data_IF_396858698513
#
_entry.id   IF_396858698513
#
_cell.length_a   1.000
_cell.length_b   1.000
_cell.length_c   1.000
_cell.angle_alpha   90.00
_cell.angle_beta   90.00
_cell.angle_gamma   90.00
#
_symmetry.space_group_name_H-M   'P 1'
#
loop_
_entity.id
_entity.type
_entity.pdbx_description
1 polymer ?
#
# COMPACT_ATOMS: atom_id res chain seq x y z
N UNK A 1 3.68 -29.71 16.42
CA UNK A 1 4.08 -30.49 14.64
C UNK A 1 2.68 -31.14 14.00
N UNK A 2 2.35 -30.51 13.06
CA UNK A 2 2.78 -29.64 12.17
C UNK A 2 2.65 -28.15 12.10
N UNK A 3 2.71 -27.13 11.89
CA UNK A 3 2.30 -25.82 11.76
C UNK A 3 2.35 -25.35 10.27
N UNK A 4 2.34 -25.89 9.42
CA UNK A 4 2.51 -26.05 7.62
C UNK A 4 1.43 -24.69 6.89
N UNK A 5 2.28 -23.73 6.63
CA UNK A 5 1.48 -22.97 5.41
C UNK A 5 0.60 -21.82 5.64
N UNK A 6 0.80 -21.21 6.29
CA UNK A 6 0.22 -19.25 6.29
C UNK A 6 0.59 -19.09 4.52
N UNK A 7 -0.19 -19.30 3.52
CA UNK A 7 0.80 -19.20 2.10
C UNK A 7 0.10 -17.79 2.29
N UNK A 8 1.16 -16.46 2.91
CA UNK A 8 1.68 -15.22 2.36
C UNK A 8 2.19 -15.47 1.02
N UNK A 9 1.89 -14.66 0.15
CA UNK A 9 2.47 -14.09 -1.44
C UNK A 9 3.74 -13.48 -0.29
N UNK A 10 5.09 -14.35 -0.53
CA UNK A 10 5.96 -13.86 -0.14
C UNK A 10 6.18 -12.75 -1.53
N UNK A 11 6.40 -10.98 -0.88
CA UNK A 11 6.79 -9.91 -0.50
C UNK A 11 8.36 -9.68 -0.49
N UNK A 12 9.23 -10.34 -1.18
CA UNK A 12 10.56 -10.98 -0.43
C UNK A 12 11.50 -9.20 -0.39
N UNK A 13 11.88 -8.62 0.70
CA UNK A 13 12.40 -7.72 1.38
C UNK A 13 14.08 -8.38 0.77
N UNK A 14 14.68 -7.39 0.75
CA UNK A 14 16.12 -7.59 0.31
C UNK A 14 16.96 -6.89 1.16
N UNK A 15 17.98 -7.31 1.56
CA UNK A 15 19.23 -6.48 1.36
C UNK A 15 19.93 -5.96 0.83
N UNK A 16 20.53 -4.62 0.87
CA UNK A 16 20.80 -3.40 -0.40
C UNK A 16 21.97 -4.42 -0.63
N UNK A 17 22.81 -5.70 -0.60
CA UNK A 17 24.12 -6.36 -0.44
C UNK A 17 23.74 -7.91 -1.47
N UNK A 18 22.03 -7.70 -1.58
CA UNK A 18 21.82 -9.21 -2.42
C UNK A 18 21.92 -10.23 -1.20
N UNK A 19 22.40 -10.37 -0.16
CA UNK A 19 22.12 -11.47 0.56
C UNK A 19 21.34 -11.30 1.54
N UNK A 20 20.69 -12.84 1.89
CA UNK A 20 19.50 -13.22 2.54
C UNK A 20 17.87 -12.17 2.61
N UNK A 21 16.80 -13.42 2.43
CA UNK A 21 15.45 -12.45 2.19
C UNK A 21 14.84 -12.57 3.86
N UNK A 22 13.96 -11.14 3.75
CA UNK A 22 13.65 -10.31 4.61
C UNK A 22 12.43 -11.12 4.60
N UNK A 23 11.41 -11.87 4.89
CA UNK A 23 9.90 -12.62 4.74
C UNK A 23 9.06 -11.71 5.80
N UNK A 24 8.92 -10.84 4.35
CA UNK A 24 7.72 -10.38 5.19
C UNK A 24 6.48 -10.86 5.03
N UNK A 25 5.11 -10.48 5.87
CA UNK A 25 4.29 -11.17 5.58
C UNK A 25 3.12 -10.01 4.89
N UNK A 26 2.61 -10.45 4.00
CA UNK A 26 1.33 -9.52 3.80
C UNK A 26 0.20 -10.58 3.33
N UNK A 27 -1.20 -10.10 4.36
CA UNK A 27 -2.44 -10.35 4.17
C UNK A 27 -3.08 -9.63 3.68
N UNK A 28 -3.81 -10.82 2.32
CA UNK A 28 -4.75 -9.61 1.70
C UNK A 28 -6.27 -10.02 1.39
N UNK A 29 -7.31 -9.00 1.93
CA UNK A 29 -8.55 -9.31 1.63
C UNK A 29 -9.20 -8.51 1.07
N UNK A 30 -10.05 -9.04 0.01
CA UNK A 30 -10.99 -8.36 -1.11
C UNK A 30 -12.81 -8.23 -0.64
N UNK A 31 -13.18 -7.49 -1.16
CA UNK A 31 -14.64 -7.54 -1.25
C UNK A 31 -15.20 -9.27 -2.01
N UNK A 32 -14.72 -9.34 -2.94
CA UNK A 32 -14.68 -10.28 -3.85
C UNK A 32 -13.88 -11.91 -3.38
N UNK A 33 -14.50 -12.88 -3.28
CA UNK A 33 -14.38 -14.10 -2.91
C UNK A 33 -14.22 -14.28 -1.28
N UNK A 34 -14.43 -15.49 -1.05
CA UNK A 34 -14.05 -15.46 0.51
C UNK A 34 -12.60 -16.47 0.76
N UNK A 35 -11.63 -15.64 1.23
CA UNK A 35 -10.48 -16.28 1.12
C UNK A 35 -9.89 -17.29 2.55
N UNK A 36 -10.28 -18.15 2.35
CA UNK A 36 -10.43 -19.02 3.38
C UNK A 36 -9.02 -19.37 3.96
N UNK A 37 -7.78 -18.63 3.98
CA UNK A 37 -7.09 -18.49 5.11
C UNK A 37 -6.47 -17.45 5.96
N UNK A 38 -7.64 -16.21 6.38
CA UNK A 38 -8.14 -15.65 7.02
C UNK A 38 -8.79 -15.97 8.16
N UNK A 39 -8.61 -16.10 9.47
CA UNK A 39 -9.34 -16.01 10.20
C UNK A 39 -10.91 -15.15 10.51
N UNK A 40 -11.76 -15.92 10.67
CA UNK A 40 -13.43 -14.87 10.80
C UNK A 40 -12.84 -13.53 11.17
N UNK A 41 -12.90 -13.57 12.56
CA UNK A 41 -12.31 -12.54 13.15
C UNK A 41 -11.46 -11.77 12.09
N UNK A 42 -10.76 -11.61 11.97
CA UNK A 42 -9.68 -11.07 10.70
C UNK A 42 -10.36 -10.12 9.69
N UNK A 43 -11.11 -11.39 9.24
CA UNK A 43 -11.89 -10.81 7.71
C UNK A 43 -12.84 -10.11 8.37
N UNK A 44 -13.80 -10.26 9.28
CA UNK A 44 -14.69 -9.02 9.66
C UNK A 44 -14.31 -8.04 9.83
N UNK A 45 -13.26 -7.67 10.56
CA UNK A 45 -12.22 -6.32 10.98
C UNK A 45 -11.87 -6.02 9.34
N UNK A 46 -11.19 -6.44 8.68
CA UNK A 46 -11.14 -6.59 7.43
C UNK A 46 -12.08 -5.24 6.43
N UNK A 47 -12.91 -6.01 6.17
CA UNK A 47 -14.42 -5.74 5.62
C UNK A 47 -15.21 -4.54 5.98
N UNK A 48 -14.79 -4.61 7.58
CA UNK A 48 -15.24 -3.42 8.34
C UNK A 48 -14.72 -2.01 7.79
N UNK A 49 -13.32 -2.04 7.82
CA UNK A 49 -12.46 -1.02 7.60
C UNK A 49 -12.42 -1.10 6.14
N UNK A 50 -12.75 -1.79 5.33
CA UNK A 50 -12.88 -1.47 3.62
C UNK A 50 -14.25 -0.68 3.35
N UNK A 51 -15.19 -0.76 4.48
CA UNK A 51 -16.54 -0.36 4.30
C UNK A 51 -16.50 0.92 4.65
N UNK A 52 -15.64 1.70 6.10
CA UNK A 52 -15.59 2.65 5.97
C UNK A 52 -14.90 3.16 5.26
N UNK A 53 -13.88 3.08 5.12
CA UNK A 53 -12.54 3.27 4.12
C UNK A 53 -13.23 3.83 3.02
N UNK A 54 -14.12 3.31 2.22
CA UNK A 54 -14.77 3.34 0.84
C UNK A 54 -15.59 4.91 0.90
N UNK A 55 -16.15 5.11 2.02
CA UNK A 55 -16.66 6.59 1.74
C UNK A 55 -15.70 7.61 1.89
N UNK A 56 -14.86 7.09 2.48
CA UNK A 56 -13.32 8.18 2.60
C UNK A 56 -12.74 8.63 1.58
N UNK A 57 -12.56 7.96 0.80
CA UNK A 57 -11.68 7.21 -0.55
C UNK A 57 -12.83 8.06 -1.50
N UNK A 58 -14.19 7.54 -1.59
CA UNK A 58 -15.09 8.46 -2.43
C UNK A 58 -15.35 9.92 -2.39
N UNK A 59 -14.81 10.62 -1.16
CA UNK A 59 -15.04 11.57 -0.97
C UNK A 59 -14.06 12.50 -1.40
N UNK A 60 -12.67 12.00 -1.46
CA UNK A 60 -11.58 12.45 -1.67
C UNK A 60 -11.11 12.42 -3.58
N UNK A 61 -11.83 11.17 -3.97
CA UNK A 61 -12.40 11.27 -5.52
C UNK A 61 -13.21 12.38 -6.09
N UNK A 62 -14.23 12.51 -5.23
CA UNK A 62 -15.20 13.42 -5.77
C UNK A 62 -14.76 15.05 -5.86
N UNK A 63 -13.72 14.90 -4.77
CA UNK A 63 -13.24 16.70 -4.51
C UNK A 63 -11.95 16.61 -5.94
N UNK A 64 -11.22 15.51 -6.21
CA UNK A 64 -10.19 15.22 -6.81
C UNK A 64 -10.77 15.48 -8.11
N UNK A 65 -11.46 14.84 -8.96
CA UNK A 65 -12.48 14.93 -9.84
C UNK A 65 -12.94 16.35 -10.19
N UNK A 66 -13.46 16.24 -9.14
CA UNK A 66 -14.25 18.09 -9.77
C UNK A 66 -13.75 19.13 -9.55
N UNK A 67 -12.23 19.60 -9.04
CA UNK A 67 -11.23 20.19 -9.38
C UNK A 67 -10.70 20.22 -10.47
N UNK A 68 -10.68 19.01 -11.31
CA UNK A 68 -9.96 18.82 -12.37
C UNK A 68 -11.23 18.57 -13.60
N UNK A 69 -12.47 18.87 -12.82
CA UNK A 69 -13.52 19.53 -13.99
C UNK A 69 -14.05 17.67 -14.42
N UNK A 70 -13.99 16.74 -13.71
CA UNK A 70 -14.72 15.72 -14.29
C UNK A 70 -15.66 15.28 -13.18
N UNK A 71 -16.55 15.40 -14.42
CA UNK A 71 -18.31 14.81 -13.73
C UNK A 71 -18.01 13.55 -13.14
N UNK A 72 -18.92 13.45 -11.92
CA UNK A 72 -19.00 12.16 -11.08
C UNK A 72 -19.60 11.26 -11.77
N UNK A 73 -20.36 10.85 -12.70
CA UNK A 73 -20.84 9.57 -13.85
C UNK A 73 -19.70 8.62 -14.17
N UNK A 74 -18.28 9.51 -14.12
CA UNK A 74 -16.95 9.28 -14.32
C UNK A 74 -16.16 8.19 -13.26
N UNK A 75 -16.77 8.54 -12.15
CA UNK A 75 -16.05 7.93 -10.74
C UNK A 75 -16.54 6.80 -10.51
N UNK A 76 -15.43 5.79 -11.25
CA UNK A 76 -15.88 4.06 -10.91
C UNK A 76 -14.79 3.93 -9.63
N UNK A 77 -15.30 3.38 -8.44
CA UNK A 77 -14.08 3.38 -7.63
C UNK A 77 -13.94 1.11 -7.63
N UNK A 78 -14.31 1.17 -8.18
CA UNK A 78 -13.65 -0.34 -8.86
C UNK A 78 -13.55 -1.40 -7.74
N UNK A 79 -13.06 -1.90 -7.43
CA UNK A 79 -12.63 -3.34 -6.55
C UNK A 79 -11.73 -2.63 -5.38
N UNK A 80 -12.61 -2.91 -3.95
CA UNK A 80 -11.11 -2.36 -3.04
C UNK A 80 -10.84 -3.40 -2.59
N UNK A 81 -9.43 -3.38 -2.31
CA UNK A 81 -8.46 -4.13 -1.03
C UNK A 81 -8.05 -4.17 -0.24
N UNK A 82 -7.74 -4.72 1.05
CA UNK A 82 -6.79 -4.56 2.22
C UNK A 82 -5.47 -5.17 2.18
N UNK A 83 -4.75 -4.76 2.32
CA UNK A 83 -3.02 -5.67 2.91
C UNK A 83 -2.76 -5.08 4.08
N UNK A 84 -2.62 -6.36 4.87
CA UNK A 84 -2.10 -6.34 6.04
C UNK A 84 -0.54 -6.64 6.00
N UNK A 85 0.78 -5.79 6.26
CA UNK A 85 1.72 -6.02 6.08
C UNK A 85 2.26 -6.38 7.64
N UNK A 86 3.74 -7.19 7.46
CA UNK A 86 3.84 -7.42 8.92
C UNK A 86 5.24 -7.72 8.59
N UNK A 87 5.99 -6.59 8.74
CA UNK A 87 7.54 -6.31 8.29
C UNK A 87 8.55 -6.93 9.70
N UNK A 88 9.22 -7.83 10.16
CA UNK A 88 10.12 -8.16 11.24
C UNK A 88 11.60 -7.52 11.44
N UNK A 89 11.79 -7.29 12.36
CA UNK A 89 13.09 -6.34 12.87
C UNK A 89 13.69 -6.97 12.62
N UNK A 90 15.03 -6.37 11.66
CA UNK A 90 15.88 -6.56 10.89
C UNK A 90 17.13 -5.68 11.69
N UNK A 91 18.26 -6.81 12.54
CA UNK A 91 19.45 -6.14 12.87
C UNK A 91 19.94 -5.35 12.02
N UNK A 92 20.18 -5.04 11.02
CA UNK A 92 21.02 -3.75 10.04
C UNK A 92 19.72 -3.12 9.49
N UNK A 93 19.27 -1.95 9.48
CA UNK A 93 17.93 -1.14 8.93
C UNK A 93 18.35 -0.59 7.46
N UNK A 94 19.71 -0.16 7.75
CA UNK A 94 20.46 0.72 7.08
C UNK A 94 20.79 -0.07 5.72
N UNK A 95 21.07 -1.34 5.89
CA UNK A 95 21.65 -2.33 4.62
C UNK A 95 20.08 -2.82 4.45
N UNK A 96 18.54 -3.00 4.82
CA UNK A 96 17.71 -3.41 4.58
C UNK A 96 16.49 -2.84 3.53
N UNK A 97 15.70 -3.22 2.79
CA UNK A 97 14.88 -2.87 2.14
C UNK A 97 13.75 -3.92 2.30
N UNK A 98 12.69 -3.67 2.84
CA UNK A 98 11.86 -3.98 3.12
C UNK A 98 10.56 -4.69 2.36
N UNK A 99 10.48 -3.33 1.33
CA UNK A 99 9.51 -3.90 -0.25
C UNK A 99 10.74 -3.00 -1.59
N UNK A 100 10.76 -3.41 -2.12
CA UNK A 100 11.34 -3.13 -3.41
C UNK A 100 10.52 -1.81 -3.40
N UNK A 101 11.78 -0.24 -4.47
CA UNK A 101 10.71 0.50 -4.90
C UNK A 101 9.57 -0.16 -6.18
N UNK A 102 8.50 0.46 -5.93
CA UNK A 102 7.43 0.16 -6.86
C UNK A 102 5.99 1.44 -6.51
N UNK A 103 5.34 1.33 -7.79
CA UNK A 103 4.03 2.29 -7.71
C UNK A 103 3.05 1.36 -7.36
N UNK A 104 1.96 1.61 -7.20
CA UNK A 104 0.90 0.76 -6.90
C UNK A 104 0.27 1.09 -7.81
N UNK A 105 -0.97 -0.50 -7.98
CA UNK A 105 -1.54 -0.42 -8.75
C UNK A 105 -3.35 -0.24 -8.33
N UNK A 106 -3.53 0.88 -8.82
CA UNK A 106 -4.94 1.77 -8.27
C UNK A 106 -5.36 2.64 -8.82
N UNK A 107 -6.37 3.59 -8.29
CA UNK A 107 -6.23 4.78 -8.18
C UNK A 107 -5.95 5.45 -6.82
N UNK A 108 -6.25 5.11 -5.85
CA UNK A 108 -5.64 6.00 -4.51
C UNK A 108 -5.14 4.46 -3.53
N UNK A 109 -4.05 4.58 -2.85
CA UNK A 109 -3.84 3.91 -1.95
C UNK A 109 -3.86 4.78 -0.45
N UNK A 110 -4.71 3.78 0.48
CA UNK A 110 -4.92 4.06 1.82
C UNK A 110 -4.19 3.77 2.86
N UNK A 111 -2.63 4.06 3.39
CA UNK A 111 -1.77 3.61 4.54
C UNK A 111 -2.02 4.13 5.86
N UNK A 112 -2.62 3.65 6.56
CA UNK A 112 -2.27 3.57 8.31
C UNK A 112 -0.83 2.93 8.84
N UNK A 113 0.03 3.55 8.93
CA UNK A 113 1.27 2.81 9.49
C UNK A 113 1.56 3.27 11.34
N UNK A 114 2.07 2.14 11.81
CA UNK A 114 2.15 1.81 12.85
C UNK A 114 3.02 2.88 13.38
N UNK A 115 3.57 2.91 14.40
CA UNK A 115 5.02 4.29 15.10
C UNK A 115 5.94 3.45 14.98
N UNK A 116 6.37 3.10 14.37
CA UNK A 116 7.70 2.67 13.88
C UNK A 116 8.34 3.51 12.51
N UNK A 117 7.91 3.28 11.78
CA UNK A 117 8.12 4.34 10.49
C UNK A 117 8.69 3.24 9.62
N UNK A 118 9.42 3.97 8.59
CA UNK A 118 10.32 3.07 7.67
C UNK A 118 9.68 3.67 5.88
N UNK A 119 8.76 3.94 5.81
CA UNK A 119 7.88 4.54 4.34
C UNK A 119 8.44 5.72 3.77
N UNK A 120 8.79 5.57 2.81
CA UNK A 120 9.97 6.72 1.80
C UNK A 120 9.48 7.05 0.65
N UNK A 121 9.35 8.00 0.14
CA UNK A 121 8.57 8.41 -0.81
C UNK A 121 8.74 9.44 -2.09
N UNK A 122 9.67 8.99 -3.15
CA UNK A 122 10.18 9.26 -4.36
C UNK A 122 9.71 10.60 -4.94
N UNK A 123 10.30 11.53 -4.86
CA UNK A 123 9.56 12.97 -5.19
C UNK A 123 10.16 13.83 -6.73
N UNK A 124 11.11 13.51 -7.05
CA UNK A 124 11.79 14.07 -7.86
C UNK A 124 11.92 13.01 -8.99
N UNK A 125 10.74 12.42 -10.04
CA UNK A 125 11.24 11.37 -11.36
C UNK A 125 10.86 12.24 -12.94
N UNK A 126 12.01 12.83 -12.49
CA UNK A 126 12.46 13.22 -14.18
C UNK A 126 12.64 12.24 -15.27
N UNK A 127 12.13 11.77 -15.97
CA UNK A 127 12.11 10.53 -16.83
C UNK A 127 13.49 10.93 -17.42
N UNK A 128 13.90 11.91 -17.60
CA UNK A 128 15.13 12.13 -18.38
C UNK A 128 16.38 12.53 -17.87
N UNK A 129 16.44 12.45 -16.44
CA UNK A 129 17.61 12.68 -15.51
C UNK A 129 17.79 11.26 -14.81
N UNK A 130 19.28 10.53 -15.35
CA UNK A 130 19.90 9.28 -14.66
C UNK A 130 20.31 9.83 -13.05
N UNK A 131 19.52 11.12 -12.34
CA UNK A 131 19.47 10.64 -11.03
C UNK A 131 18.65 9.98 -10.58
N UNK A 132 19.20 9.26 -9.35
CA UNK A 132 18.08 8.82 -8.61
C UNK A 132 17.38 9.44 -7.57
N UNK A 133 16.10 9.95 -8.56
CA UNK A 133 15.25 11.21 -7.68
C UNK A 133 15.52 10.68 -6.41
N UNK A 134 15.07 12.16 -5.31
CA UNK A 134 15.18 12.31 -3.76
C UNK A 134 14.15 11.23 -3.21
N UNK A 135 14.76 10.38 -2.19
CA UNK A 135 13.64 9.82 -1.35
C UNK A 135 13.54 10.33 -0.08
N UNK A 136 12.10 10.87 -0.15
CA UNK A 136 11.77 11.49 1.33
C UNK A 136 11.03 10.29 2.56
N UNK A 137 11.52 10.08 3.53
CA UNK A 137 10.64 9.64 5.00
C UNK A 137 9.54 10.34 4.88
N UNK A 138 8.52 9.39 5.52
CA UNK A 138 7.34 10.02 5.80
C UNK A 138 6.75 9.56 7.15
N UNK A 139 7.61 10.19 7.95
CA UNK A 139 6.98 9.85 9.36
C UNK A 139 5.68 9.27 9.94
N UNK A 140 5.49 8.39 10.78
CA UNK A 140 4.11 8.28 11.12
C UNK A 140 3.27 9.31 12.22
N UNK A 141 2.31 9.72 11.44
CA UNK A 141 1.63 10.50 12.41
C UNK A 141 0.85 9.97 13.41
N UNK A 142 0.62 9.64 14.90
CA UNK A 142 -0.42 8.76 15.78
C UNK A 142 -1.84 9.39 15.05
N UNK A 143 -2.87 8.51 14.80
CA UNK A 143 -4.24 8.70 13.81
C UNK A 143 -4.30 9.41 12.66
N UNK A 144 -2.79 9.42 11.55
CA UNK A 144 -2.95 10.26 10.22
C UNK A 144 -3.05 8.58 9.48
N UNK A 145 -3.80 9.13 8.43
CA UNK A 145 -3.33 8.16 7.33
C UNK A 145 -2.34 8.77 6.08
N UNK A 146 -2.03 8.32 5.55
CA UNK A 146 -1.22 8.81 4.44
C UNK A 146 -2.06 7.78 3.02
N UNK A 147 -2.21 8.54 2.02
CA UNK A 147 -3.04 8.67 0.86
C UNK A 147 -1.89 8.84 -0.53
N UNK A 148 -1.79 7.62 -0.99
CA UNK A 148 -0.76 7.63 -2.38
C UNK A 148 -1.70 7.80 -3.17
N UNK A 149 -1.05 9.00 -3.99
CA UNK A 149 -1.85 8.53 -5.77
C UNK A 149 -1.05 7.15 -6.45
N UNK A 150 -1.99 6.66 -7.16
CA UNK A 150 -1.76 5.39 -7.77
C UNK A 150 -1.68 5.32 -9.27
N UNK A 151 -1.05 4.44 -10.28
CA UNK A 151 -0.90 4.27 -11.45
C UNK A 151 -2.06 5.03 -12.74
N UNK A 152 -3.53 4.29 -11.84
CA UNK A 152 -4.36 4.87 -12.70
C UNK A 152 -4.87 5.99 -12.72
N UNK A 153 -4.69 6.89 -11.54
CA UNK A 153 -4.88 8.49 -12.15
C UNK A 153 -3.66 9.17 -12.70
N UNK A 154 -3.06 8.51 -12.82
CA UNK A 154 -1.39 9.16 -13.40
C UNK A 154 -1.34 9.27 -14.48
N UNK A 155 -2.16 7.47 -15.31
CA UNK A 155 -2.64 8.10 -16.50
C UNK A 155 -3.24 8.86 -17.25
N UNK A 156 -4.04 9.53 -16.88
CA UNK A 156 -4.97 10.44 -16.69
C UNK A 156 -4.75 11.69 -17.43
N UNK A 157 -3.38 11.64 -18.37
CA UNK A 157 -2.60 13.19 -18.15
C UNK A 157 -2.13 12.66 -19.76
N UNK A 158 -2.49 12.00 -20.68
CA UNK A 158 -2.18 11.90 -22.15
C UNK A 158 -3.56 12.16 -23.06
#
# INVERSE_FOLDING_TARGET
MLDKQLLSSPASGFYRNGSEKIQSRIFECGQTEPNNFVSTVYREVALEYLKTSSKMVRRILEVLFGNLGVEEEYLCMGAMKVNMNFYPPCPDLELTVGVAPHSDLGILAVLLQDGIGGLHVKINEDEQEESNGEWIEISPIPNALVINVDDCLQVSNH
#
